data_IF_723888812428
#
_entry.id   IF_723888812428
#
_cell.length_a   1.000
_cell.length_b   1.000
_cell.length_c   1.000
_cell.angle_alpha   90.00
_cell.angle_beta   90.00
_cell.angle_gamma   90.00
#
_symmetry.space_group_name_H-M   'P 1'
#
loop_
_entity.id
_entity.type
_entity.pdbx_description
1 polymer ?
#
# COMPACT_ATOMS: atom_id res chain seq x y z
N UNK A 1 -22.06 24.20 -9.57
CA UNK A 1 -21.29 23.16 -9.21
C UNK A 1 -20.24 24.29 -8.94
N UNK A 2 -19.52 24.35 -7.69
CA UNK A 2 -18.15 25.11 -7.23
C UNK A 2 -17.20 24.21 -7.59
N UNK A 3 -15.90 25.00 -7.96
CA UNK A 3 -14.28 24.33 -8.28
C UNK A 3 -14.50 23.25 -7.31
N UNK A 4 -14.46 23.55 -6.06
CA UNK A 4 -14.35 22.92 -4.92
C UNK A 4 -15.15 21.35 -4.97
N UNK A 5 -16.34 20.99 -5.96
CA UNK A 5 -16.79 19.80 -5.55
C UNK A 5 -16.31 19.37 -7.10
N UNK A 6 -15.59 20.22 -8.01
CA UNK A 6 -14.92 19.41 -9.26
C UNK A 6 -13.42 18.89 -8.51
N UNK A 7 -12.88 19.18 -7.59
CA UNK A 7 -11.52 19.35 -6.85
C UNK A 7 -11.95 17.55 -6.16
N UNK A 8 -13.15 18.13 -5.49
CA UNK A 8 -13.57 16.20 -4.84
C UNK A 8 -13.53 15.45 -5.91
N UNK A 9 -14.25 15.41 -6.82
CA UNK A 9 -14.71 14.61 -7.56
C UNK A 9 -13.62 13.58 -8.09
N UNK A 10 -12.63 14.52 -8.68
CA UNK A 10 -11.27 14.23 -9.24
C UNK A 10 -10.32 13.54 -8.21
N UNK A 11 -10.62 14.19 -6.65
CA UNK A 11 -9.72 13.43 -5.75
C UNK A 11 -10.43 12.17 -5.46
N UNK A 12 -12.03 11.85 -5.59
CA UNK A 12 -12.48 10.64 -5.61
C UNK A 12 -12.14 9.51 -6.59
N UNK A 13 -12.18 9.95 -7.58
CA UNK A 13 -11.79 9.08 -8.70
C UNK A 13 -10.43 8.61 -9.00
N UNK A 14 -8.93 9.09 -8.07
CA UNK A 14 -7.93 9.22 -8.00
C UNK A 14 -8.27 8.26 -6.96
N UNK A 15 -9.16 8.18 -5.59
CA UNK A 15 -9.05 7.32 -4.66
C UNK A 15 -9.60 5.80 -5.30
N UNK A 16 -10.61 6.00 -6.05
CA UNK A 16 -11.35 4.74 -6.99
C UNK A 16 -10.42 3.99 -7.25
N UNK A 17 -9.01 4.17 -7.62
CA UNK A 17 -7.83 3.89 -8.78
C UNK A 17 -7.40 2.44 -7.51
N UNK A 18 -7.41 3.01 -6.21
CA UNK A 18 -7.11 2.06 -4.89
C UNK A 18 -8.23 0.93 -4.72
N UNK A 19 -8.53 -0.18 -4.54
CA UNK A 19 -8.81 -1.02 -4.28
C UNK A 19 -9.02 -0.76 -2.84
N UNK A 20 -10.42 -1.57 -1.97
CA UNK A 20 -10.62 -1.21 -0.65
C UNK A 20 -9.68 -2.61 0.06
N UNK A 21 -9.26 -2.28 1.15
CA UNK A 21 -9.02 -4.28 1.74
C UNK A 21 -9.70 -5.16 1.40
N UNK A 22 -11.32 -4.54 1.24
CA UNK A 22 -12.12 -5.46 1.42
C UNK A 22 -12.71 -6.23 -0.35
N UNK A 23 -12.57 -4.96 -1.18
CA UNK A 23 -12.15 -5.53 -2.60
C UNK A 23 -10.98 -6.45 -3.04
N UNK A 24 -10.00 -6.60 -2.07
CA UNK A 24 -9.07 -7.44 -2.15
C UNK A 24 -8.96 -9.13 -1.19
N UNK A 25 -10.30 -8.99 -0.69
CA UNK A 25 -10.45 -9.98 0.26
C UNK A 25 -9.20 -9.67 1.64
N UNK A 26 -8.94 -9.06 2.01
CA UNK A 26 -8.15 -9.14 3.16
C UNK A 26 -8.57 -9.33 4.64
N UNK A 27 -8.32 -9.73 5.15
CA UNK A 27 -8.78 -10.52 6.48
C UNK A 27 -8.76 -8.92 7.46
N UNK A 28 -9.55 -8.83 8.26
CA UNK A 28 -9.55 -7.97 9.30
C UNK A 28 -8.82 -8.63 10.00
N UNK A 29 -7.52 -7.57 10.71
CA UNK A 29 -6.35 -8.24 11.63
C UNK A 29 -5.37 -8.71 10.92
N UNK A 30 -5.52 -9.32 9.75
CA UNK A 30 -4.23 -9.89 8.83
C UNK A 30 -3.17 -9.01 8.89
N UNK A 31 -2.02 -9.75 8.69
CA UNK A 31 -0.57 -8.83 8.30
C UNK A 31 -1.03 -8.17 7.17
N UNK A 32 -1.54 -8.52 6.28
CA UNK A 32 -1.77 -8.51 4.68
C UNK A 32 -2.67 -7.26 5.02
N UNK A 33 -3.28 -7.46 5.71
CA UNK A 33 -4.37 -5.87 5.52
C UNK A 33 -3.70 -4.61 6.23
N UNK A 34 -2.79 -4.91 7.71
CA UNK A 34 -2.28 -4.14 7.97
C UNK A 34 -1.22 -3.09 7.12
N UNK A 35 -0.93 -4.20 6.45
CA UNK A 35 0.27 -3.15 5.61
C UNK A 35 -0.51 -2.62 4.70
N UNK A 36 -1.31 -3.34 3.62
CA UNK A 36 -2.25 -2.68 3.08
C UNK A 36 -2.64 -1.64 3.83
N UNK A 37 -3.29 -1.23 4.63
CA UNK A 37 -3.80 -0.39 5.33
C UNK A 37 -2.85 1.25 5.22
N UNK A 38 -1.31 0.50 6.13
CA UNK A 38 -0.50 1.22 6.10
C UNK A 38 0.17 1.60 4.71
N UNK A 39 0.23 1.11 3.53
CA UNK A 39 0.65 1.72 2.60
C UNK A 39 -0.65 2.57 2.18
N UNK A 40 -1.68 2.37 2.15
CA UNK A 40 -2.51 3.29 1.91
C UNK A 40 -2.54 5.11 2.40
N UNK A 41 -1.88 5.20 3.34
CA UNK A 41 -1.48 6.13 4.30
C UNK A 41 -0.51 6.70 3.59
N UNK A 42 0.34 6.15 2.48
CA UNK A 42 1.78 6.66 2.31
C UNK A 42 3.22 5.62 2.07
N UNK A 43 3.86 6.10 1.92
CA UNK A 43 5.24 5.32 2.06
C UNK A 43 5.83 4.69 3.29
N UNK A 44 6.29 3.02 3.74
CA UNK A 44 6.20 2.65 4.84
C UNK A 44 7.99 1.65 4.56
N UNK A 45 8.79 2.07 5.59
CA UNK A 45 10.14 1.19 5.05
C UNK A 45 10.07 -0.31 5.79
N UNK A 46 11.10 -1.43 5.61
CA UNK A 46 10.69 -2.51 6.34
C UNK A 46 11.04 -2.70 7.84
N UNK A 47 11.33 -1.69 8.09
CA UNK A 47 11.54 -1.31 9.78
C UNK A 47 10.58 -1.28 10.48
N UNK A 48 9.90 -0.75 9.69
CA UNK A 48 8.20 0.58 10.34
C UNK A 48 7.72 -1.24 10.48
N UNK A 49 7.57 -2.00 8.80
CA UNK A 49 6.97 -3.15 8.61
C UNK A 49 7.06 -4.13 10.04
N UNK A 50 8.45 -4.39 10.25
CA UNK A 50 8.73 -5.21 11.13
C UNK A 50 8.81 -5.06 12.20
N UNK A 51 8.72 -3.36 13.31
CA UNK A 51 8.64 -2.79 14.69
C UNK A 51 7.41 -2.11 14.82
N UNK A 52 6.65 -1.64 14.05
CA UNK A 52 5.26 -1.47 14.37
C UNK A 52 4.05 -1.92 13.92
N UNK A 53 4.51 -2.63 12.69
CA UNK A 53 3.30 -3.40 12.17
C UNK A 53 3.59 -4.60 12.50
N UNK A 54 4.73 -5.09 13.40
CA UNK A 54 5.04 -6.59 13.68
C UNK A 54 4.84 -7.30 12.60
N UNK A 55 5.07 -7.58 11.66
CA UNK A 55 5.27 -8.28 10.25
C UNK A 55 6.77 -8.97 10.19
N UNK A 56 6.61 -10.26 10.43
CA UNK A 56 8.11 -10.62 10.59
C UNK A 56 8.62 -11.22 9.29
N UNK A 57 7.28 -11.58 7.74
CA UNK A 57 7.09 -11.98 6.46
C UNK A 57 7.16 -10.97 6.01
N UNK A 58 7.99 -9.57 5.90
CA UNK A 58 7.31 -9.00 5.25
C UNK A 58 7.64 -8.81 3.53
N UNK A 59 8.37 -9.24 2.76
CA UNK A 59 8.13 -9.95 1.56
C UNK A 59 7.74 -11.11 1.03
N UNK A 60 7.01 -12.01 1.69
CA UNK A 60 5.95 -13.30 1.55
C UNK A 60 4.57 -12.05 1.59
N UNK A 61 3.95 -11.40 2.46
CA UNK A 61 3.13 -10.19 2.82
C UNK A 61 2.90 -9.65 1.36
N UNK A 62 4.43 -8.20 0.91
CA UNK A 62 4.43 -7.74 -0.43
C UNK A 62 4.07 -8.43 -1.35
N UNK A 63 4.60 -9.95 -1.56
CA UNK A 63 3.85 -10.77 -2.80
C UNK A 63 2.42 -11.24 -2.40
N UNK A 64 2.02 -11.67 -1.62
CA UNK A 64 0.79 -11.77 -1.84
C UNK A 64 -0.28 -10.55 -2.03
N UNK A 65 0.45 -9.35 -1.74
CA UNK A 65 -0.41 -8.47 -2.11
C UNK A 65 0.23 -7.75 -3.30
N UNK A 66 1.11 -8.25 -4.10
CA UNK A 66 1.29 -7.46 -4.99
C UNK A 66 0.31 -8.66 -6.23
N UNK A 67 0.01 -10.00 -5.73
CA UNK A 67 -0.54 -10.77 -6.78
C UNK A 67 -1.95 -10.04 -6.77
N UNK A 68 -2.61 -9.77 -5.64
CA UNK A 68 -3.93 -9.29 -5.17
C UNK A 68 -3.91 -7.67 -6.03
N UNK A 69 -3.10 -7.19 -6.17
CA UNK A 69 -3.25 -5.48 -7.19
C UNK A 69 -3.26 -6.02 -8.33
N UNK A 70 -2.57 -6.67 -8.74
CA UNK A 70 -2.25 -7.17 -10.20
C UNK A 70 -3.56 -6.84 -11.01
N UNK A 71 -4.81 -7.60 -10.82
CA UNK A 71 -6.26 -7.35 -11.83
C UNK A 71 -6.29 -5.55 -11.56
N UNK A 72 -5.66 -5.43 -10.43
CA UNK A 72 -5.98 -3.68 -10.30
C UNK A 72 -5.62 -2.62 -11.22
N UNK A 73 -4.19 -3.51 -11.74
CA UNK A 73 -2.91 -2.81 -12.75
C UNK A 73 -2.04 -2.06 -11.44
N UNK A 74 -2.41 -2.29 -10.02
CA UNK A 74 -1.03 -1.57 -9.32
C UNK A 74 -0.13 -2.65 -8.95
N UNK A 75 0.77 -2.05 -8.75
CA UNK A 75 1.92 -3.12 -7.66
C UNK A 75 2.44 -2.50 -6.29
N UNK A 76 3.65 -2.93 -5.95
CA UNK A 76 4.35 -2.18 -4.55
C UNK A 76 5.27 -1.98 -4.60
N UNK A 77 5.90 -0.78 -5.62
CA UNK A 77 7.63 -0.32 -5.63
C UNK A 77 8.14 -0.10 -4.51
N UNK A 78 9.28 -1.26 -4.60
CA UNK A 78 10.61 -1.35 -3.30
C UNK A 78 11.58 -0.19 -4.30
N UNK A 79 11.87 0.45 -3.18
CA UNK A 79 13.08 1.27 -3.59
C UNK A 79 13.98 1.31 -2.19
N UNK A 80 15.35 0.97 -2.79
CA UNK A 80 16.32 0.83 -1.50
C UNK A 80 16.91 2.26 -1.39
N UNK A 81 17.40 2.50 -0.24
CA UNK A 81 17.61 3.75 0.60
C UNK A 81 19.25 3.92 0.41
N UNK A 82 19.71 5.09 -0.29
CA UNK A 82 21.13 4.99 -1.38
C UNK A 82 22.10 5.17 -0.27
N UNK A 83 21.42 5.60 1.81
CA UNK A 83 22.66 6.18 2.39
C UNK A 83 22.21 4.82 3.27
N UNK A 84 21.25 3.56 3.04
CA UNK A 84 21.02 3.30 4.06
C UNK A 84 21.02 1.31 3.48
N UNK A 85 21.62 0.53 3.05
CA UNK A 85 21.57 -0.89 2.26
C UNK A 85 20.62 -1.78 3.07
N UNK A 86 20.60 -1.51 4.25
CA UNK A 86 19.49 -2.79 5.22
C UNK A 86 18.45 -1.99 5.28
N UNK A 87 17.56 -0.45 4.33
CA UNK A 87 16.55 0.02 4.62
C UNK A 87 15.55 0.32 3.19
N UNK A 88 14.53 -0.56 3.02
CA UNK A 88 13.92 -0.50 1.90
C UNK A 88 12.79 -0.24 1.99
N UNK A 89 12.41 1.23 0.92
CA UNK A 89 11.03 1.89 1.16
C UNK A 89 10.00 1.26 0.24
N UNK A 90 8.74 0.96 1.10
CA UNK A 90 8.22 0.47 0.40
C UNK A 90 6.71 1.49 -0.41
N UNK A 91 5.92 1.63 -1.33
CA UNK A 91 5.40 1.92 -1.74
C UNK A 91 3.93 1.73 -2.75
N UNK A 92 2.54 2.34 -2.64
CA UNK A 92 1.89 1.76 -4.06
C UNK A 92 2.19 2.60 -4.90
N UNK A 93 2.16 2.09 -6.22
CA UNK A 93 2.25 2.05 -7.38
C UNK A 93 1.09 1.93 -8.68
N UNK A 94 0.56 2.62 -9.35
CA UNK A 94 -0.48 2.36 -10.39
C UNK A 94 -0.85 2.99 -11.71
#
# INVERSE_FOLDING_TARGET
MTFAQADQARQTMMTFDRPSPDQLNLKPGSQCRKLYDRLLEGPTDNGEILFSLRIGNHTGRISDLRDKLRPYLMDIKATPDPENRAKVVYRLAG
#
